data_IF_744092220232
#
_entry.id   IF_744092220232
#
_cell.length_a   1.000
_cell.length_b   1.000
_cell.length_c   1.000
_cell.angle_alpha   90.00
_cell.angle_beta   90.00
_cell.angle_gamma   90.00
#
_symmetry.space_group_name_H-M   'P 1'
#
loop_
_entity.id
_entity.type
_entity.pdbx_description
1 polymer ?
#
# COMPACT_ATOMS: atom_id res chain seq x y z
N UNK A 1 -10.25 14.74 -13.97
CA UNK A 1 -10.18 14.44 -12.90
C UNK A 1 -8.75 14.87 -12.09
N UNK A 2 -9.02 14.71 -10.61
CA UNK A 2 -7.51 14.77 -10.07
C UNK A 2 -6.84 13.55 -9.52
N UNK A 3 -5.82 13.07 -8.70
CA UNK A 3 -5.72 12.19 -8.52
C UNK A 3 -6.46 11.78 -6.94
N UNK A 4 -6.47 12.99 -5.98
CA UNK A 4 -6.87 12.97 -4.74
C UNK A 4 -8.70 12.12 -4.94
N UNK A 5 -9.27 12.62 -5.74
CA UNK A 5 -10.77 12.55 -6.13
C UNK A 5 -10.62 11.37 -6.81
N UNK A 6 -9.96 10.68 -7.74
CA UNK A 6 -9.67 9.05 -8.09
C UNK A 6 -9.65 8.25 -7.02
N UNK A 7 -8.55 8.75 -6.29
CA UNK A 7 -8.48 7.75 -4.48
C UNK A 7 -9.53 8.22 -3.84
N UNK A 8 -10.62 8.79 -3.75
CA UNK A 8 -11.67 9.22 -2.59
C UNK A 8 -12.63 8.00 -3.44
N UNK A 9 -12.50 8.11 -4.95
CA UNK A 9 -13.67 6.92 -5.49
C UNK A 9 -13.51 5.84 -5.42
N UNK A 10 -12.25 5.10 -5.43
CA UNK A 10 -11.69 4.11 -5.24
C UNK A 10 -12.02 3.67 -3.40
N UNK A 11 -11.58 4.36 -2.76
CA UNK A 11 -11.48 3.94 -0.98
C UNK A 11 -13.64 3.70 -1.18
N UNK A 12 -14.35 4.80 -1.79
CA UNK A 12 -15.72 4.55 -1.55
C UNK A 12 -16.27 3.60 -2.17
N UNK A 13 -16.02 3.06 -3.48
CA UNK A 13 -16.04 1.83 -4.15
C UNK A 13 -15.77 0.61 -3.45
N UNK A 14 -14.17 0.37 -2.62
CA UNK A 14 -13.98 -0.60 -2.30
C UNK A 14 -14.70 -0.60 -0.73
N UNK A 15 -14.90 0.20 0.19
CA UNK A 15 -15.72 0.54 1.16
C UNK A 15 -17.28 0.00 0.98
N UNK A 16 -17.56 0.45 -0.38
CA UNK A 16 -19.33 -0.46 -0.87
C UNK A 16 -19.44 -2.01 -0.64
N UNK A 17 -18.55 -2.73 -0.78
CA UNK A 17 -18.32 -4.10 -1.40
C UNK A 17 -17.62 -5.04 -0.02
N UNK A 18 -16.46 -3.99 0.45
CA UNK A 18 -16.18 -4.38 1.63
C UNK A 18 -15.99 -3.27 2.91
N UNK A 19 -16.27 -4.12 4.16
CA UNK A 19 -16.46 -3.30 5.41
C UNK A 19 -14.46 -2.87 5.47
N UNK A 20 -14.85 -1.50 6.05
CA UNK A 20 -13.54 -0.98 6.17
C UNK A 20 -13.33 -0.42 7.34
N UNK A 21 -12.84 -0.88 8.50
CA UNK A 21 -12.99 0.35 9.89
C UNK A 21 -12.12 1.33 10.01
N UNK A 22 -11.02 1.45 9.23
CA UNK A 22 -9.68 2.50 9.15
C UNK A 22 -9.31 2.17 7.64
N UNK A 23 -9.10 3.64 7.33
CA UNK A 23 -8.35 3.88 6.38
C UNK A 23 -6.20 4.64 7.32
N UNK A 24 -5.80 3.24 7.17
CA UNK A 24 -4.47 3.60 8.26
C UNK A 24 -3.41 2.36 7.76
N UNK A 25 -2.08 3.09 8.04
CA UNK A 25 -1.12 1.85 7.79
C UNK A 25 -0.92 1.17 9.15
N UNK A 26 -1.34 1.78 10.33
CA UNK A 26 -1.21 0.65 11.63
C UNK A 26 -1.85 -0.54 11.58
N UNK A 27 -1.53 -1.33 11.87
CA UNK A 27 -2.10 -2.55 12.25
C UNK A 27 -3.39 -2.61 12.73
N UNK A 28 -4.58 -3.30 12.44
CA UNK A 28 -6.06 -3.23 12.77
C UNK A 28 -6.14 -3.77 14.21
N UNK A 29 -7.31 -3.30 15.28
CA UNK A 29 -7.58 -3.39 16.25
C UNK A 29 -7.64 -4.87 16.81
N UNK A 30 -6.89 -5.06 17.95
CA UNK A 30 -7.19 -6.50 18.71
C UNK A 30 -8.12 -7.13 19.18
N UNK A 31 -9.63 -6.36 18.54
CA UNK A 31 -10.81 -6.12 18.95
C UNK A 31 -11.78 -6.65 18.08
N UNK A 32 -12.37 -8.05 17.86
CA UNK A 32 -13.25 -7.98 16.82
C UNK A 32 -14.41 -7.07 16.84
N UNK A 33 -15.02 -6.77 15.72
CA UNK A 33 -15.79 -5.78 15.26
C UNK A 33 -17.34 -6.69 15.30
N UNK A 34 -18.72 -5.95 16.43
CA UNK A 34 -20.04 -6.71 16.57
C UNK A 34 -20.59 -5.88 15.45
N UNK A 35 -21.36 -6.46 14.67
CA UNK A 35 -22.12 -5.90 14.08
C UNK A 35 -23.27 -6.81 14.12
N UNK A 36 -24.80 -6.59 14.61
CA UNK A 36 -25.84 -7.65 14.06
C UNK A 36 -25.53 -8.64 15.49
N UNK A 37 -25.05 -8.94 16.36
CA UNK A 37 -24.89 -9.96 17.31
C UNK A 37 -23.65 -10.94 16.78
N UNK A 38 -23.33 -10.61 15.36
CA UNK A 38 -22.09 -11.27 14.76
C UNK A 38 -20.61 -10.96 15.04
N UNK A 39 -19.81 -11.31 14.92
CA UNK A 39 -18.59 -11.11 14.94
C UNK A 39 -17.32 -11.25 13.81
N UNK A 40 -16.59 -10.58 13.37
CA UNK A 40 -16.08 -10.02 12.30
C UNK A 40 -14.42 -9.70 12.85
N UNK A 41 -13.47 -10.48 12.27
CA UNK A 41 -12.27 -9.94 12.21
C UNK A 41 -12.18 -8.62 12.22
N UNK A 42 -11.47 -7.27 12.65
CA UNK A 42 -11.18 -6.34 12.31
C UNK A 42 -9.99 -5.78 11.56
N UNK A 43 -10.15 -5.07 10.80
CA UNK A 43 -9.46 -4.62 8.77
C UNK A 43 -9.56 -3.39 9.24
N UNK A 44 -8.32 -2.82 8.70
CA UNK A 44 -8.03 -1.25 8.35
C UNK A 44 -7.65 -1.62 6.34
N UNK A 45 -7.85 -0.62 6.10
CA UNK A 45 -7.26 -0.69 4.07
C UNK A 45 -6.10 0.49 4.28
N UNK A 46 -5.28 0.15 3.60
CA UNK A 46 -4.17 1.11 3.28
C UNK A 46 -4.12 1.62 1.87
N UNK A 47 -3.97 2.62 1.96
CA UNK A 47 -3.47 3.30 -0.01
C UNK A 47 -1.75 3.17 0.06
N UNK A 48 -1.32 2.47 -0.94
CA UNK A 48 -0.20 2.75 -1.31
C UNK A 48 0.24 3.75 -2.06
N UNK A 49 1.41 3.89 -2.23
CA UNK A 49 2.34 5.29 -2.97
C UNK A 49 2.00 4.19 -4.71
N UNK A 50 1.22 5.36 -5.75
CA UNK A 50 1.27 5.77 -7.21
C UNK A 50 2.51 4.89 -7.34
N UNK A 51 2.43 3.52 -8.56
CA UNK A 51 3.70 3.05 -9.42
C UNK A 51 3.17 3.56 -10.80
N UNK A 52 4.49 3.62 -11.91
CA UNK A 52 4.08 3.67 -13.32
C UNK A 52 3.93 5.28 -13.04
N UNK A 53 3.35 6.20 -12.86
CA UNK A 53 2.36 7.05 -12.94
C UNK A 53 3.16 7.74 -14.46
N UNK A 54 2.39 8.57 -15.23
CA UNK A 54 2.49 8.99 -16.24
C UNK A 54 1.58 9.94 -16.50
N UNK A 55 1.68 10.49 -16.96
CA UNK A 55 1.11 11.95 -17.89
C UNK A 55 1.35 12.47 -19.52
N UNK A 56 0.35 12.24 -19.84
CA UNK A 56 0.51 12.53 -21.52
C UNK A 56 -0.34 13.61 -22.03
N UNK A 57 -0.23 14.42 -23.25
CA UNK A 57 -0.74 15.31 -23.53
C UNK A 57 -1.73 14.24 -25.19
N UNK A 58 -3.06 14.45 -24.75
CA UNK A 58 -3.81 13.45 -25.74
C UNK A 58 -5.03 14.06 -26.98
N UNK A 59 -5.01 15.15 -27.68
CA UNK A 59 -6.01 15.64 -28.41
C UNK A 59 -6.57 16.30 -27.87
N UNK A 60 -5.65 17.68 -27.27
CA UNK A 60 -6.56 18.71 -26.21
C UNK A 60 -6.41 18.76 -24.86
N UNK A 61 -6.30 17.42 -23.90
CA UNK A 61 -6.49 16.81 -22.64
C UNK A 61 -5.43 16.18 -22.49
N UNK A 62 -5.18 15.93 -21.12
CA UNK A 62 -4.28 15.27 -20.50
C UNK A 62 -4.72 13.91 -19.89
N UNK A 63 -3.99 13.00 -20.32
CA UNK A 63 -4.43 11.78 -20.01
C UNK A 63 -3.49 11.47 -18.73
N UNK A 64 -3.72 10.81 -18.12
CA UNK A 64 -3.28 10.53 -16.70
C UNK A 64 -2.81 9.12 -16.43
N UNK A 65 -1.90 8.23 -16.40
CA UNK A 65 -1.69 6.46 -16.04
C UNK A 65 -1.03 6.44 -14.89
N UNK A 66 -1.74 5.38 -14.24
CA UNK A 66 -0.47 4.98 -12.63
C UNK A 66 -1.17 3.80 -12.36
N UNK A 67 -0.54 2.73 -11.69
CA UNK A 67 -0.64 1.98 -11.06
C UNK A 67 -1.17 2.40 -9.53
N UNK A 68 -2.51 2.16 -8.72
CA UNK A 68 -2.54 2.37 -8.13
C UNK A 68 -3.10 1.14 -6.78
N UNK A 69 -2.57 0.70 -5.65
CA UNK A 69 -2.15 -0.29 -5.03
C UNK A 69 -3.30 0.08 -3.67
N UNK A 70 -3.62 -0.63 -3.36
CA UNK A 70 -4.37 -0.90 -2.12
C UNK A 70 -4.18 -1.78 -0.86
N UNK A 71 -3.84 -1.75 0.08
CA UNK A 71 -4.23 -3.42 0.91
C UNK A 71 -5.33 -3.10 2.25
N UNK A 72 -5.82 -4.81 2.38
CA UNK A 72 -6.99 -4.66 3.11
C UNK A 72 -6.04 -5.61 3.80
N UNK A 73 -6.20 -5.20 5.19
CA UNK A 73 -5.25 -5.98 6.58
C UNK A 73 -6.51 -6.87 7.49
N UNK A 74 -6.75 -7.93 7.60
CA UNK A 74 -7.25 -8.35 8.49
C UNK A 74 -6.72 -9.63 9.67
N UNK A 75 -6.96 -8.74 11.30
CA UNK A 75 -6.21 -9.50 12.01
C UNK A 75 -7.28 -10.62 12.84
N UNK A 76 -6.37 -11.71 13.21
CA UNK A 76 -7.28 -12.99 13.30
C UNK A 76 -6.21 -13.42 14.89
N UNK A 77 -6.48 -13.85 15.40
CA UNK A 77 -6.52 -14.39 17.01
C UNK A 77 -5.08 -15.26 16.40
N UNK A 78 -4.05 -15.52 17.28
CA UNK A 78 -2.88 -16.13 17.32
C UNK A 78 -3.48 -17.88 17.73
N UNK A 79 -4.54 -17.79 18.52
CA UNK A 79 -5.18 -19.03 18.64
C UNK A 79 -5.93 -19.75 17.58
N UNK A 80 -6.46 -19.12 16.61
CA UNK A 80 -6.71 -20.06 15.54
C UNK A 80 -5.25 -20.66 14.63
N UNK A 81 -5.74 -21.69 14.26
CA UNK A 81 -4.73 -22.78 13.71
C UNK A 81 -4.34 -21.76 11.88
N UNK A 82 -3.17 -22.27 10.85
CA UNK A 82 -2.32 -20.88 9.71
C UNK A 82 -3.83 -21.58 8.67
N UNK A 83 -3.94 -22.88 9.05
CA UNK A 83 -5.20 -23.73 7.97
C UNK A 83 -6.24 -23.23 7.53
N UNK A 84 -6.75 -22.78 9.12
CA UNK A 84 -8.11 -21.89 9.40
C UNK A 84 -8.04 -20.79 8.91
N UNK A 85 -7.36 -20.03 8.77
CA UNK A 85 -7.27 -18.63 8.08
C UNK A 85 -8.58 -18.68 6.89
N UNK A 86 -9.30 -17.57 6.82
CA UNK A 86 -10.24 -17.58 5.77
C UNK A 86 -9.21 -17.08 4.37
N UNK A 87 -8.58 -17.51 3.74
CA UNK A 87 -7.27 -17.79 2.63
C UNK A 87 -8.50 -17.40 1.44
N UNK A 88 -8.52 -18.29 1.15
CA UNK A 88 -9.58 -18.66 -0.06
C UNK A 88 -10.87 -17.26 -0.25
N UNK A 89 -11.49 -17.06 1.02
CA UNK A 89 -12.46 -16.20 1.11
C UNK A 89 -11.96 -14.91 0.84
N UNK A 90 -10.56 -14.23 1.27
CA UNK A 90 -10.25 -13.29 1.16
C UNK A 90 -9.71 -13.41 -0.76
N UNK A 91 -9.26 -14.19 -1.11
CA UNK A 91 -8.61 -14.40 -2.52
C UNK A 91 -9.99 -14.13 -3.46
N UNK A 92 -11.19 -14.58 -3.11
CA UNK A 92 -12.29 -14.68 -3.69
C UNK A 92 -12.92 -13.29 -3.61
N UNK A 93 -12.71 -12.66 -2.69
CA UNK A 93 -13.54 -11.15 -2.48
C UNK A 93 -12.09 -10.10 -3.27
N UNK A 94 -11.20 -10.39 -3.36
CA UNK A 94 -10.13 -9.93 -4.25
C UNK A 94 -10.35 -9.71 -5.81
N UNK A 95 -10.69 -10.86 -6.46
CA UNK A 95 -11.56 -11.90 -7.42
C UNK A 95 -12.75 -10.77 -7.82
N UNK A 96 -13.61 -11.03 -6.98
CA UNK A 96 -14.92 -10.27 -6.90
C UNK A 96 -14.75 -9.04 -7.28
N UNK A 97 -13.35 -8.38 -6.39
CA UNK A 97 -13.27 -6.67 -6.62
C UNK A 97 -13.27 -6.71 -7.94
N UNK A 98 -12.28 -7.27 -8.25
CA UNK A 98 -11.56 -7.26 -9.61
C UNK A 98 -12.70 -7.58 -11.06
N UNK A 99 -13.42 -8.60 -10.61
CA UNK A 99 -14.55 -8.45 -11.74
C UNK A 99 -15.47 -7.48 -11.98
N UNK A 100 -16.06 -7.02 -11.01
CA UNK A 100 -16.28 -5.25 -10.61
C UNK A 100 -15.76 -4.40 -11.10
N UNK A 101 -14.47 -4.24 -10.82
CA UNK A 101 -14.08 -2.74 -11.51
C UNK A 101 -13.68 -2.90 -13.01
N UNK A 102 -13.66 -4.18 -13.75
CA UNK A 102 -13.44 -4.02 -15.23
C UNK A 102 -14.97 -4.67 -15.66
N UNK A 103 -15.93 -4.95 -15.19
CA UNK A 103 -17.08 -4.39 -15.24
C UNK A 103 -17.78 -3.34 -15.66
N UNK A 104 -17.95 -2.68 -14.57
CA UNK A 104 -18.67 -1.52 -14.56
C UNK A 104 -17.36 -0.66 -13.60
N UNK A 105 -16.68 0.30 -14.90
CA UNK A 105 -15.26 1.12 -14.51
C UNK A 105 -16.05 2.23 -14.60
N UNK A 106 -17.10 2.86 -14.87
CA UNK A 106 -18.08 3.81 -14.67
C UNK A 106 -18.50 4.05 -13.37
N UNK A 107 -18.63 2.76 -12.13
CA UNK A 107 -19.05 3.10 -10.73
C UNK A 107 -17.79 3.43 -10.06
N UNK A 108 -16.92 3.72 -10.62
CA UNK A 108 -15.50 4.05 -10.22
C UNK A 108 -15.73 6.00 -10.54
N UNK A 109 -15.88 6.12 -11.75
CA UNK A 109 -15.81 7.83 -12.77
C UNK A 109 -16.12 7.82 -14.13
N UNK A 110 -16.72 8.74 -14.39
CA UNK A 110 -16.95 8.60 -15.85
C UNK A 110 -15.71 9.07 -16.54
N UNK A 111 -14.75 9.54 -15.73
CA UNK A 111 -13.32 10.06 -17.04
C UNK A 111 -12.01 9.22 -16.86
N UNK A 112 -12.79 7.78 -16.03
CA UNK A 112 -12.05 6.72 -16.79
C UNK A 112 -11.97 6.08 -18.11
N UNK A 113 -10.97 6.39 -18.73
CA UNK A 113 -10.83 5.77 -20.26
C UNK A 113 -10.31 4.67 -19.81
N UNK A 114 -9.41 4.27 -18.86
CA UNK A 114 -9.01 2.45 -18.99
C UNK A 114 -9.03 2.16 -17.71
N UNK A 115 -9.35 0.82 -17.05
CA UNK A 115 -9.35 -0.08 -16.04
C UNK A 115 -9.35 -1.53 -16.56
N UNK A 116 -7.78 -1.57 -15.70
CA UNK A 116 -7.21 -2.83 -15.73
C UNK A 116 -6.92 -3.22 -14.13
N UNK A 117 -6.84 -4.83 -14.17
CA UNK A 117 -6.61 -5.36 -12.68
C UNK A 117 -5.21 -6.02 -13.04
N UNK A 118 -4.29 -5.70 -12.56
CA UNK A 118 -2.64 -7.04 -12.97
C UNK A 118 -3.02 -8.29 -12.76
N UNK A 119 -2.79 -9.39 -13.21
CA UNK A 119 -2.90 -10.09 -12.22
C UNK A 119 -1.92 -10.64 -11.20
N UNK A 120 -2.32 -10.62 -10.29
CA UNK A 120 -1.54 -10.25 -8.88
C UNK A 120 -1.00 -11.89 -8.77
N UNK A 121 -0.16 -12.79 -8.81
CA UNK A 121 0.08 -13.99 -8.64
C UNK A 121 0.03 -14.63 -7.34
N UNK A 122 -0.21 -14.05 -6.33
CA UNK A 122 -0.44 -13.80 -4.98
C UNK A 122 -1.03 -12.76 -4.16
N UNK A 123 -2.03 -13.01 -4.47
CA UNK A 123 -3.11 -11.26 -4.35
C UNK A 123 -3.67 -10.96 -2.75
N UNK A 124 -3.37 -12.92 -1.97
CA UNK A 124 -3.53 -12.75 -0.51
C UNK A 124 -1.67 -12.84 0.36
N UNK A 125 -1.37 -12.11 1.37
CA UNK A 125 -0.15 -12.75 1.91
C UNK A 125 -1.10 -12.98 3.47
N UNK A 126 -0.37 -13.84 3.96
CA UNK A 126 -0.02 -13.84 5.30
C UNK A 126 1.09 -13.66 6.28
N UNK A 127 0.69 -12.65 7.24
CA UNK A 127 2.02 -12.00 8.31
C UNK A 127 1.58 -12.84 9.58
N UNK A 128 2.80 -12.76 10.25
CA UNK A 128 2.35 -12.59 11.79
C UNK A 128 2.71 -11.25 12.07
N UNK A 129 1.87 -11.05 13.49
CA UNK A 129 2.34 -9.54 14.49
C UNK A 129 3.81 -10.29 14.82
N UNK A 130 4.71 -9.02 15.18
CA UNK A 130 6.15 -8.91 16.00
C UNK A 130 5.82 -8.69 17.61
N UNK A 131 5.52 -9.32 18.55
CA UNK A 131 5.41 -8.77 19.36
C UNK A 131 4.63 -10.42 20.63
N UNK A 132 3.90 -8.98 21.25
CA UNK A 132 3.33 -10.61 22.71
C UNK A 132 2.19 -11.30 22.12
N UNK A 133 1.52 -10.36 21.23
CA UNK A 133 0.15 -11.41 21.01
C UNK A 133 0.48 -12.01 20.17
N UNK A 134 0.90 -12.12 18.97
CA UNK A 134 1.33 -12.51 17.60
C UNK A 134 0.47 -12.88 17.04
N UNK A 135 -0.66 -12.55 17.16
CA UNK A 135 -1.81 -12.98 15.88
C UNK A 135 -1.67 -12.39 14.90
N UNK A 136 -2.09 -13.66 13.35
CA UNK A 136 -2.09 -13.57 11.95
C UNK A 136 -2.54 -12.37 11.46
N UNK A 137 -2.14 -11.47 10.24
CA UNK A 137 -2.30 -10.99 9.61
C UNK A 137 -2.52 -11.14 8.40
N UNK A 138 -3.58 -11.41 7.60
CA UNK A 138 -4.18 -11.62 6.41
C UNK A 138 -4.14 -10.54 5.57
N UNK A 139 -3.43 -10.16 4.60
CA UNK A 139 -3.63 -9.36 3.76
C UNK A 139 -3.67 -9.45 1.93
N UNK A 140 -4.76 -8.85 1.79
CA UNK A 140 -5.55 -8.82 0.57
C UNK A 140 -5.01 -7.70 -0.28
N UNK A 141 -4.74 -7.85 -1.11
CA UNK A 141 -3.91 -6.92 -2.44
C UNK A 141 -4.22 -6.69 -3.68
N UNK A 142 -4.84 -5.46 -3.42
CA UNK A 142 -5.73 -4.70 -4.81
C UNK A 142 -4.40 -3.66 -5.66
N UNK A 143 -4.42 -4.21 -7.21
CA UNK A 143 -3.66 -3.53 -7.77
C UNK A 143 -4.51 -2.78 -8.77
N UNK A 144 -5.02 -1.88 -9.19
CA UNK A 144 -5.68 -1.01 -10.31
C UNK A 144 -4.71 -0.38 -11.26
N UNK A 145 -4.49 -0.92 -12.76
CA UNK A 145 -3.83 -0.46 -13.39
C UNK A 145 -4.91 1.40 -14.57
N UNK A 146 -5.36 2.54 -13.88
CA UNK A 146 -6.10 3.29 -14.22
C UNK A 146 -5.40 4.50 -15.22
N UNK A 147 -6.25 4.15 -16.84
CA UNK A 147 -6.08 5.41 -17.13
C UNK A 147 -7.29 6.41 -17.34
N UNK A 148 -6.90 7.57 -17.07
CA UNK A 148 -8.27 8.79 -16.67
C UNK A 148 -7.50 10.27 -17.26
N UNK A 149 -8.43 10.45 -17.86
CA UNK A 149 -8.71 12.66 -18.04
C UNK A 149 -8.71 13.16 -16.96
N UNK A 150 -7.36 14.03 -17.21
CA UNK A 150 -6.79 14.92 -16.09
C UNK A 150 -7.24 16.37 -16.66
N UNK A 151 -7.92 17.08 -15.58
CA UNK A 151 -8.00 18.63 -15.41
C UNK A 151 -7.12 19.46 -14.98
N UNK A 152 -6.45 19.26 -14.13
CA UNK A 152 -5.54 19.49 -13.43
C UNK A 152 -4.19 19.55 -14.33
N UNK A 153 -3.51 20.87 -14.59
CA UNK A 153 -1.99 21.38 -15.05
C UNK A 153 -1.50 20.44 -13.87
N UNK A 154 -0.94 19.33 -14.13
CA UNK A 154 -0.17 18.33 -13.08
C UNK A 154 0.47 18.86 -12.15
N UNK A 155 -0.29 19.67 -10.69
CA UNK A 155 0.45 19.69 -9.62
C UNK A 155 1.57 19.15 -8.99
N UNK A 156 2.82 18.70 -9.76
CA UNK A 156 3.66 17.85 -9.64
C UNK A 156 3.92 17.75 -7.85
N UNK A 157 4.04 18.90 -7.60
CA UNK A 157 4.79 19.34 -6.08
C UNK A 157 3.85 18.76 -5.03
N UNK A 158 2.61 18.29 -5.85
CA UNK A 158 1.95 17.48 -4.30
C UNK A 158 2.02 16.12 -4.24
N UNK A 159 2.93 15.40 -5.15
CA UNK A 159 3.73 14.07 -5.40
C UNK A 159 4.89 13.69 -4.91
N UNK A 160 5.83 14.65 -4.43
CA UNK A 160 7.04 14.43 -3.92
C UNK A 160 7.20 15.20 -2.51
N UNK A 161 7.34 14.55 -1.62
CA UNK A 161 7.58 15.05 -0.07
C UNK A 161 8.23 16.19 -0.68
N UNK A 162 7.43 17.26 -0.12
CA UNK A 162 7.59 18.66 -0.35
C UNK A 162 9.59 18.91 -0.17
N UNK A 163 10.34 19.30 -1.25
CA UNK A 163 11.60 19.53 -1.50
C UNK A 163 11.43 21.26 -0.60
N UNK A 164 11.38 21.03 0.52
CA UNK A 164 12.20 21.59 1.63
C UNK A 164 13.75 22.22 1.49
N UNK A 165 14.27 22.58 -0.16
CA UNK A 165 16.02 22.53 -0.35
C UNK A 165 15.40 23.30 -1.50
N UNK A 166 15.84 24.34 -1.70
CA UNK A 166 16.24 25.24 -3.60
C UNK A 166 17.28 25.11 -4.08
N UNK A 167 18.25 24.10 -3.46
CA UNK A 167 19.58 23.16 -4.25
C UNK A 167 19.63 21.81 -4.39
N UNK A 168 19.93 21.78 -5.78
CA UNK A 168 20.26 20.48 -6.66
C UNK A 168 21.28 19.65 -5.89
N UNK A 169 20.62 19.08 -5.00
CA UNK A 169 22.12 18.13 -4.04
C UNK A 169 21.86 16.48 -5.25
N UNK A 170 23.12 16.80 -5.56
CA UNK A 170 23.70 15.42 -6.41
C UNK A 170 24.56 15.36 -5.40
N UNK A 171 24.47 13.93 -5.08
CA UNK A 171 24.85 12.98 -3.99
C UNK A 171 26.34 12.66 -4.69
N UNK A 172 27.57 13.65 -4.27
CA UNK A 172 28.64 13.17 -4.26
C UNK A 172 29.73 11.98 -3.84
N UNK A 173 28.88 11.65 -2.34
CA UNK A 173 29.36 10.29 -1.63
C UNK A 173 28.39 9.87 -0.82
N UNK A 174 28.51 8.78 -0.62
CA UNK A 174 27.74 7.93 0.42
C UNK A 174 28.70 7.34 1.38
N UNK A 175 28.08 7.91 2.68
CA UNK A 175 29.13 7.33 4.01
C UNK A 175 27.92 5.97 4.59
N UNK A 176 28.34 4.61 4.28
CA UNK A 176 28.13 3.64 4.90
C UNK A 176 28.71 3.40 6.05
N UNK A 177 28.10 3.16 7.05
CA UNK A 177 28.97 2.96 8.80
C UNK A 177 28.58 1.03 8.68
N UNK A 178 29.86 0.48 8.79
CA UNK A 178 29.86 -0.61 9.01
C UNK A 178 30.16 -0.74 10.59
N UNK A 179 28.92 -1.53 11.27
CA UNK A 179 29.15 -1.61 12.85
C UNK A 179 29.62 -2.97 13.12
N UNK A 180 30.63 -3.41 13.89
CA UNK A 180 31.17 -4.53 14.18
C UNK A 180 30.10 -4.77 15.67
N UNK A 181 29.72 -5.96 15.83
CA UNK A 181 29.28 -6.25 17.37
C UNK A 181 30.38 -6.82 18.15
N UNK A 182 30.26 -6.82 19.64
CA UNK A 182 30.71 -7.48 20.70
C UNK A 182 29.69 -8.57 21.28
N UNK A 183 30.71 -9.82 21.72
CA UNK A 183 29.64 -11.03 22.31
C UNK A 183 29.56 -10.88 23.46
N UNK A 184 28.69 -11.03 24.12
CA UNK A 184 26.84 -11.79 23.20
C UNK A 184 26.45 -10.46 22.65
N UNK A 185 25.92 -10.62 21.58
CA UNK A 185 25.10 -9.56 20.63
C UNK A 185 23.47 -9.44 20.98
N UNK A 186 23.43 -8.72 21.46
CA UNK A 186 21.55 -8.43 21.34
C UNK A 186 21.60 -7.35 20.57
N UNK A 187 20.45 -8.26 18.99
CA UNK A 187 20.51 -7.90 18.01
C UNK A 187 19.38 -6.54 18.21
N UNK A 188 18.75 -6.07 18.83
CA UNK A 188 17.86 -5.44 19.51
C UNK A 188 18.55 -4.16 20.28
N UNK A 189 19.59 -3.87 20.55
CA UNK A 189 20.21 -3.40 21.44
C UNK A 189 21.54 -2.93 20.46
N UNK A 190 21.04 -1.13 20.22
CA UNK A 190 22.21 -0.76 19.45
C UNK A 190 23.42 -0.12 19.99
N UNK A 191 23.32 -0.35 21.57
CA UNK A 191 24.74 -0.60 22.18
C UNK A 191 25.29 -1.41 22.26
N UNK A 192 24.78 -3.16 21.92
CA UNK A 192 25.38 -3.79 21.25
C UNK A 192 26.88 -3.57 19.78
N UNK A 193 26.55 -2.55 19.43
CA UNK A 193 27.40 -2.36 17.96
C UNK A 193 28.17 -1.38 18.07
N UNK A 194 29.24 -1.13 17.49
CA UNK A 194 30.36 0.04 17.53
C UNK A 194 30.65 0.25 16.01
N UNK A 195 30.28 1.22 15.72
CA UNK A 195 31.11 1.62 14.57
C UNK A 195 32.54 1.38 14.23
N UNK A 196 32.74 0.57 13.34
CA UNK A 196 34.50 0.07 12.64
C UNK A 196 34.74 0.51 12.36
N UNK A 197 33.74 0.89 10.52
CA UNK A 197 34.36 1.48 9.56
C UNK A 197 33.28 2.12 8.93
N UNK A 198 34.14 3.29 8.57
CA UNK A 198 33.03 4.29 7.41
C UNK A 198 33.87 3.76 5.97
N UNK A 199 32.54 3.62 5.39
CA UNK A 199 33.38 3.35 3.54
C UNK A 199 32.66 4.41 3.43
N UNK A 200 33.51 5.55 2.60
CA UNK A 200 32.98 6.31 1.51
C UNK A 200 32.75 5.73 0.37
N UNK A 201 31.55 6.10 0.18
CA UNK A 201 31.44 5.04 -1.54
C UNK A 201 31.60 6.62 -2.56
N UNK A 202 32.02 6.94 -3.20
CA UNK A 202 31.95 8.27 -3.59
C UNK A 202 31.31 7.52 -5.35
N UNK A 203 30.27 8.95 -5.71
CA UNK A 203 29.41 8.50 -6.85
C UNK A 203 30.37 9.65 -8.03
N UNK A 204 30.93 9.16 -8.41
CA UNK A 204 31.87 10.03 -9.77
C UNK A 204 30.40 9.70 -11.02
N UNK A 205 30.49 11.14 -11.05
CA UNK A 205 29.50 11.14 -13.21
C UNK A 205 30.33 11.06 -14.03
#
# INVERSE_FOLDING_TARGET
MSIRQLRTGIRSWIESTVRVDAWDLDVPANVPTIINEQRYPSNCAVELPIKDFGVRKANGYLEASGRFMYGILYRYTARAAKEQLPVKLVENLIHYLAEQAVAYPQTLFDDIVTLDIDSIANPVSIARIEGEDKDWLLIGRIELNIEFVSNAEADFGSLQPGTDSEEPFTPTSIQVGLNRSYYPVNPIDPGSYTLDRLLNISLEQ
#
